data_IF_075352187968
#
_entry.id   IF_075352187968
#
_cell.length_a   1.000
_cell.length_b   1.000
_cell.length_c   1.000
_cell.angle_alpha   90.00
_cell.angle_beta   90.00
_cell.angle_gamma   90.00
#
_symmetry.space_group_name_H-M   'P 1'
#
loop_
_entity.id
_entity.type
_entity.pdbx_description
1 polymer ?
#
# COMPACT_ATOMS: atom_id res chain seq x y z
N UNK A 1 7.89 25.18 -77.95
CA UNK A 1 6.49 24.63 -77.65
C UNK A 1 7.38 23.50 -76.14
N UNK A 2 7.56 23.86 -75.00
CA UNK A 2 8.20 23.02 -73.95
C UNK A 2 7.15 22.65 -73.60
N UNK A 3 7.20 21.12 -73.19
CA UNK A 3 6.41 20.06 -72.39
C UNK A 3 7.16 20.38 -70.54
N UNK A 4 6.31 20.93 -69.73
CA UNK A 4 6.88 20.60 -68.36
C UNK A 4 5.85 19.51 -67.59
N UNK A 5 6.78 18.43 -67.93
CA UNK A 5 6.03 16.81 -66.98
C UNK A 5 6.10 17.54 -64.98
N UNK A 6 5.09 17.43 -64.99
CA UNK A 6 5.29 17.50 -63.53
C UNK A 6 5.02 16.15 -62.76
N UNK A 7 5.97 15.83 -62.28
CA UNK A 7 5.72 14.53 -61.49
C UNK A 7 5.50 14.94 -59.75
N UNK A 8 4.03 14.10 -59.70
CA UNK A 8 3.46 14.40 -58.55
C UNK A 8 3.86 13.41 -57.95
N UNK A 9 4.77 13.69 -56.96
CA UNK A 9 5.24 12.85 -55.74
C UNK A 9 4.47 12.77 -54.10
N UNK A 10 3.11 11.30 -54.69
CA UNK A 10 2.85 11.03 -53.38
C UNK A 10 2.95 10.49 -52.35
N UNK A 11 3.89 10.88 -51.39
CA UNK A 11 4.53 11.13 -49.53
C UNK A 11 2.94 10.13 -48.95
N UNK A 12 3.18 8.77 -49.07
CA UNK A 12 2.09 8.22 -48.42
C UNK A 12 2.86 8.09 -47.06
N UNK A 13 2.06 8.66 -46.21
CA UNK A 13 2.24 8.86 -44.51
C UNK A 13 1.72 7.97 -43.65
N UNK A 14 3.01 6.86 -43.63
CA UNK A 14 2.64 5.42 -43.41
C UNK A 14 2.69 5.69 -41.71
N UNK A 15 1.25 6.20 -40.81
CA UNK A 15 0.74 6.19 -39.58
C UNK A 15 0.76 4.94 -39.21
N UNK A 16 2.32 4.56 -38.27
CA UNK A 16 2.36 3.64 -37.14
C UNK A 16 1.31 4.13 -35.89
N UNK A 17 0.37 3.70 -36.09
CA UNK A 17 -0.60 3.03 -34.88
C UNK A 17 0.45 2.30 -33.86
N UNK A 18 1.06 2.50 -32.88
CA UNK A 18 1.49 2.53 -32.00
C UNK A 18 -0.19 1.60 -30.80
N UNK A 19 -0.72 0.64 -31.57
CA UNK A 19 -1.53 -0.04 -29.96
C UNK A 19 -1.05 0.08 -29.39
N UNK A 20 -1.12 0.53 -28.46
CA UNK A 20 -0.56 0.48 -26.21
C UNK A 20 -1.63 -0.98 -26.61
N UNK A 21 -0.79 -2.75 -26.53
CA UNK A 21 -1.91 -3.43 -25.69
C UNK A 21 -2.03 -3.30 -24.25
N UNK A 22 -2.89 -2.45 -23.68
CA UNK A 22 -2.82 -2.75 -22.20
C UNK A 22 -3.15 -4.22 -22.02
N UNK A 23 -1.73 -4.74 -21.52
CA UNK A 23 -1.50 -6.00 -20.83
C UNK A 23 -2.54 -5.88 -19.72
N UNK A 24 -3.50 -7.46 -19.30
CA UNK A 24 -4.65 -7.44 -18.12
C UNK A 24 -3.42 -7.44 -17.35
N UNK A 25 -3.99 -6.96 -16.36
CA UNK A 25 -3.16 -6.87 -14.83
C UNK A 25 -2.49 -8.72 -14.52
N UNK A 26 -1.07 -8.99 -14.36
CA UNK A 26 -0.74 -10.12 -13.75
C UNK A 26 -1.43 -10.08 -12.59
N UNK A 27 -1.90 -11.69 -12.57
CA UNK A 27 -2.49 -12.19 -11.46
C UNK A 27 -1.36 -12.64 -10.66
N UNK A 28 -1.46 -12.10 -9.20
CA UNK A 28 -0.20 -12.36 -8.54
C UNK A 28 -1.10 -13.78 -7.38
N UNK A 29 -2.12 -13.93 -6.90
CA UNK A 29 -2.80 -14.65 -6.01
C UNK A 29 -4.28 -14.86 -6.13
N UNK A 30 -4.92 -15.45 -5.00
CA UNK A 30 -6.52 -14.96 -5.71
C UNK A 30 -7.34 -15.21 -3.80
N UNK A 31 -8.16 -14.66 -3.58
CA UNK A 31 -8.85 -14.38 -2.59
C UNK A 31 -10.28 -15.36 -2.59
N UNK A 32 -10.39 -15.51 -1.21
CA UNK A 32 -11.71 -16.13 -1.23
C UNK A 32 -12.60 -16.02 0.22
N UNK A 33 -13.47 -14.90 0.05
CA UNK A 33 -14.23 -14.08 0.88
C UNK A 33 -15.39 -15.13 1.39
N UNK A 34 -15.60 -15.16 2.28
CA UNK A 34 -16.80 -15.67 3.27
C UNK A 34 -17.25 -16.78 2.92
N UNK A 35 -16.51 -17.54 2.03
CA UNK A 35 -16.68 -19.07 1.42
C UNK A 35 -17.18 -18.95 0.18
N UNK A 36 -16.94 -17.95 -0.12
CA UNK A 36 -17.57 -17.55 -2.27
C UNK A 36 -16.56 -18.03 -3.06
N UNK A 37 -16.99 -17.87 -4.12
CA UNK A 37 -16.00 -17.97 -5.13
C UNK A 37 -14.37 -17.23 -5.19
N UNK A 38 -13.56 -18.30 -5.49
CA UNK A 38 -12.61 -17.61 -5.60
C UNK A 38 -12.41 -16.13 -6.45
N UNK A 39 -12.07 -15.50 -5.63
CA UNK A 39 -11.34 -14.37 -7.15
C UNK A 39 -9.84 -13.79 -7.53
N UNK A 40 -9.50 -13.08 -8.35
CA UNK A 40 -8.33 -12.87 -8.54
C UNK A 40 -7.74 -11.93 -7.73
N UNK A 41 -6.45 -11.77 -7.32
CA UNK A 41 -5.68 -11.07 -6.82
C UNK A 41 -4.56 -10.53 -7.70
N UNK A 42 -4.65 -9.14 -8.53
CA UNK A 42 -3.58 -8.85 -9.22
C UNK A 42 -2.43 -7.90 -9.02
N UNK A 43 -1.11 -7.98 -9.79
CA UNK A 43 -0.25 -7.02 -9.38
C UNK A 43 -1.27 -5.35 -9.06
N UNK A 44 -1.07 -4.63 -7.81
CA UNK A 44 -1.32 -3.09 -7.94
C UNK A 44 -1.04 -2.34 -8.28
N UNK A 45 -1.56 -1.07 -9.26
CA UNK A 45 -0.83 0.21 -9.29
C UNK A 45 0.69 0.45 -7.75
N UNK A 46 1.95 0.84 -8.94
CA UNK A 46 3.38 1.40 -8.44
C UNK A 46 2.99 2.41 -7.15
N UNK A 47 2.02 3.07 -7.67
CA UNK A 47 2.08 4.43 -6.24
C UNK A 47 1.77 3.81 -5.05
N UNK A 48 0.52 2.89 -4.58
CA UNK A 48 0.17 2.48 -3.66
C UNK A 48 1.32 2.27 -2.71
N UNK A 49 2.09 1.36 -2.66
CA UNK A 49 3.73 1.25 -2.19
C UNK A 49 4.19 2.71 -1.73
N UNK A 50 4.54 3.61 -2.86
CA UNK A 50 4.55 4.76 -2.28
C UNK A 50 4.01 5.88 -1.05
N UNK A 51 2.17 5.42 -1.23
CA UNK A 51 1.75 6.07 -0.58
C UNK A 51 1.86 5.86 1.44
N UNK A 52 2.12 4.25 0.78
CA UNK A 52 2.20 3.61 2.48
C UNK A 52 3.67 4.03 2.82
N UNK A 53 4.93 4.00 1.97
CA UNK A 53 5.82 4.55 2.63
C UNK A 53 5.96 5.70 3.50
N UNK A 54 5.04 6.67 2.71
CA UNK A 54 4.70 8.27 3.17
C UNK A 54 3.95 8.64 4.38
N UNK A 55 3.39 7.46 4.49
CA UNK A 55 2.79 7.29 5.91
C UNK A 55 3.38 6.89 6.79
N UNK A 56 4.11 6.07 6.55
CA UNK A 56 5.03 5.60 8.03
C UNK A 56 6.40 6.65 7.90
N UNK A 57 6.81 7.13 7.17
CA UNK A 57 8.03 8.17 7.26
C UNK A 57 7.20 9.09 8.11
N UNK A 58 5.79 9.28 8.05
CA UNK A 58 4.72 10.26 8.92
C UNK A 58 4.55 10.01 9.95
N UNK A 59 4.64 8.53 10.30
CA UNK A 59 4.57 7.85 11.63
C UNK A 59 6.02 8.02 12.61
N UNK A 60 7.26 7.89 11.88
CA UNK A 60 8.35 7.78 12.10
C UNK A 60 9.02 9.41 12.28
N UNK A 61 8.71 10.19 11.83
CA UNK A 61 8.72 11.78 12.07
C UNK A 61 7.68 12.05 13.10
N UNK A 62 6.61 11.44 13.55
CA UNK A 62 5.77 11.53 14.90
C UNK A 62 4.71 13.22 14.12
N UNK A 63 4.57 13.30 12.79
CA UNK A 63 4.40 14.14 11.84
C UNK A 63 2.65 13.95 11.81
N UNK A 64 1.65 13.95 12.88
CA UNK A 64 0.33 14.03 12.84
C UNK A 64 -0.90 14.39 12.13
N UNK A 65 -0.29 15.88 11.73
CA UNK A 65 -0.98 16.36 10.97
C UNK A 65 -0.53 15.73 9.31
N UNK A 66 0.58 15.14 8.77
CA UNK A 66 0.36 14.59 7.54
C UNK A 66 -0.17 13.14 8.21
N UNK A 67 0.01 12.39 8.93
CA UNK A 67 -0.73 10.81 9.61
C UNK A 67 -2.31 11.38 8.98
N UNK A 68 -2.90 12.42 9.57
CA UNK A 68 -4.24 12.57 9.47
C UNK A 68 -4.41 13.22 8.38
N UNK A 69 -3.82 13.90 7.60
CA UNK A 69 -4.44 14.01 6.14
C UNK A 69 -4.40 13.08 4.77
N UNK A 70 -3.46 11.74 5.26
CA UNK A 70 -3.65 10.44 4.84
C UNK A 70 -4.67 9.44 5.41
N UNK A 71 -5.16 9.75 6.30
CA UNK A 71 -6.24 9.03 6.53
C UNK A 71 -7.88 9.44 5.64
N UNK A 72 -8.59 8.21 5.42
CA UNK A 72 -9.49 8.81 4.44
C UNK A 72 -10.68 8.73 5.78
N UNK A 73 -11.45 9.69 4.93
CA UNK A 73 -13.11 9.82 6.10
C UNK A 73 -13.50 8.42 5.98
N UNK A 74 -14.00 8.05 7.37
CA UNK A 74 -14.38 6.69 7.67
C UNK A 74 -13.06 5.55 8.01
N UNK A 75 -11.83 6.59 8.53
CA UNK A 75 -10.71 5.41 8.24
C UNK A 75 -11.22 4.53 9.81
N UNK A 76 -10.00 3.50 9.41
CA UNK A 76 -10.40 2.01 10.96
C UNK A 76 -8.73 1.57 10.89
N UNK A 77 -8.56 0.91 12.01
CA UNK A 77 -6.47 0.50 11.95
C UNK A 77 -7.12 -0.56 13.31
N UNK A 78 -7.10 -1.87 13.13
CA UNK A 78 -6.84 -3.14 13.60
C UNK A 78 -5.61 -3.65 14.53
N UNK A 79 -5.30 -3.51 15.58
CA UNK A 79 -4.02 -3.51 16.01
C UNK A 79 -3.56 -4.87 16.36
N UNK A 80 -2.26 -5.26 16.54
CA UNK A 80 -2.41 -6.53 16.86
C UNK A 80 -2.50 -7.18 18.17
N UNK A 81 -3.16 -7.14 18.56
CA UNK A 81 -3.55 -7.17 20.41
C UNK A 81 -5.18 -7.36 20.13
N UNK A 82 -5.93 -6.84 18.90
CA UNK A 82 -7.10 -7.12 19.00
C UNK A 82 -8.06 -5.29 19.55
N UNK A 83 -7.36 -4.21 18.98
CA UNK A 83 -7.52 -2.89 19.33
C UNK A 83 -8.59 -2.55 18.22
N UNK A 84 -9.37 -1.77 18.26
CA UNK A 84 -10.12 -1.41 17.44
C UNK A 84 -9.71 0.34 17.25
N UNK A 85 -9.64 1.04 16.26
CA UNK A 85 -8.90 2.21 16.23
C UNK A 85 -10.27 2.44 14.87
N UNK A 86 -11.67 3.68 15.25
CA UNK A 86 -12.31 4.56 14.52
C UNK A 86 -12.19 5.73 13.90
N UNK A 87 -12.36 6.16 12.92
CA UNK A 87 -12.30 7.72 12.60
C UNK A 87 -10.43 8.54 13.05
N UNK A 88 -10.09 8.90 11.91
CA UNK A 88 -8.74 9.82 12.38
C UNK A 88 -8.77 10.42 13.12
N UNK A 89 -9.48 10.80 13.97
CA UNK A 89 -9.15 12.04 15.36
C UNK A 89 -9.23 10.73 16.61
N UNK A 90 -9.53 9.37 16.55
CA UNK A 90 -9.43 8.58 17.52
C UNK A 90 -8.17 8.00 17.43
N UNK A 91 -7.27 8.25 15.72
CA UNK A 91 -6.27 7.58 15.56
C UNK A 91 -5.30 8.15 16.15
N UNK A 92 -5.24 9.80 15.63
CA UNK A 92 -4.07 10.60 16.15
C UNK A 92 -3.75 10.82 17.78
N UNK A 93 -5.12 10.58 18.39
CA UNK A 93 -4.99 10.48 19.59
C UNK A 93 -4.39 9.23 20.28
N UNK A 94 -4.80 8.21 19.78
CA UNK A 94 -4.13 6.72 19.88
C UNK A 94 -2.30 6.66 19.81
N UNK A 95 -2.15 7.20 18.76
CA UNK A 95 -0.82 7.64 18.08
C UNK A 95 0.09 8.34 19.08
N UNK A 96 -0.70 9.84 19.67
CA UNK A 96 0.07 10.65 20.56
C UNK A 96 0.68 9.90 21.90
N UNK A 97 -0.40 9.52 22.43
CA UNK A 97 -0.33 8.09 23.84
C UNK A 97 0.70 7.27 23.67
N UNK A 98 0.28 6.44 22.08
CA UNK A 98 1.73 5.45 21.99
C UNK A 98 2.89 6.00 21.56
N UNK A 99 3.22 6.95 21.00
CA UNK A 99 4.67 7.15 20.89
C UNK A 99 5.29 7.51 21.74
N UNK A 100 4.50 8.51 22.75
CA UNK A 100 5.33 9.18 23.88
C UNK A 100 5.75 7.62 24.98
N UNK A 101 4.75 6.56 24.70
CA UNK A 101 4.61 5.36 25.98
C UNK A 101 6.31 4.48 25.49
N UNK A 102 6.30 4.49 23.57
CA UNK A 102 6.95 3.22 22.91
C UNK A 102 8.05 3.73 22.02
N UNK A 103 7.94 5.17 22.03
CA UNK A 103 8.80 5.87 21.21
C UNK A 103 9.39 4.77 19.66
N UNK A 104 8.42 4.34 19.14
CA UNK A 104 8.58 3.36 17.85
C UNK A 104 9.53 3.81 16.57
N UNK A 105 9.78 3.23 15.65
CA UNK A 105 10.59 3.36 14.58
C UNK A 105 10.77 2.27 13.98
N UNK A 106 10.38 2.34 13.02
CA UNK A 106 9.73 1.53 11.91
C UNK A 106 10.83 1.56 10.61
N UNK A 107 11.22 0.15 10.14
CA UNK A 107 12.00 -0.11 8.92
C UNK A 107 11.08 -0.65 8.25
N UNK A 108 10.54 0.05 6.71
CA UNK A 108 10.16 -1.16 5.77
C UNK A 108 10.95 -1.67 5.15
N UNK A 109 11.39 -3.38 5.53
CA UNK A 109 11.89 -4.66 4.73
C UNK A 109 11.35 -4.62 3.28
N UNK A 110 10.23 -4.89 2.98
CA UNK A 110 9.37 -4.75 1.52
C UNK A 110 8.14 -4.03 1.71
N UNK A 111 7.31 -4.13 0.70
CA UNK A 111 6.15 -3.81 0.32
C UNK A 111 5.64 -4.23 -1.02
N UNK A 112 4.14 -4.47 -1.14
CA UNK A 112 3.75 -5.24 -2.24
C UNK A 112 2.72 -4.75 -2.67
N UNK A 113 2.43 -4.07 -3.62
CA UNK A 113 1.32 -3.55 -3.98
C UNK A 113 1.11 -4.74 -4.86
N UNK A 114 -0.80 -4.39 -4.37
CA UNK A 114 -1.75 -5.35 -5.16
C UNK A 114 -3.34 -4.70 -4.80
N UNK A 115 -3.96 -5.29 -5.76
CA UNK A 115 -5.42 -5.08 -6.23
C UNK A 115 -6.60 -6.46 -6.26
N UNK A 116 -7.22 -6.71 -5.21
CA UNK A 116 -8.39 -7.28 -5.21
C UNK A 116 -9.50 -7.30 -5.78
N UNK A 117 -10.42 -8.39 -6.40
CA UNK A 117 -11.16 -7.82 -6.98
C UNK A 117 -12.68 -8.19 -5.69
N UNK A 118 -13.72 -7.79 -5.61
CA UNK A 118 -14.69 -7.41 -4.85
C UNK A 118 -15.87 -8.70 -5.83
N UNK A 119 -16.95 -8.80 -4.75
CA UNK A 119 -17.78 -9.49 -5.62
C UNK A 119 -18.93 -8.97 -6.51
N UNK A 120 -18.36 -7.42 -7.02
CA UNK A 120 -19.13 -6.72 -7.99
C UNK A 120 -18.39 -6.70 -9.35
N UNK A 121 -17.33 -7.01 -9.06
CA UNK A 121 -16.16 -6.76 -9.93
C UNK A 121 -15.37 -5.84 -9.67
N UNK A 122 -15.51 -5.30 -9.12
CA UNK A 122 -14.60 -3.37 -8.63
C UNK A 122 -13.41 -4.37 -8.18
N UNK A 123 -11.91 -3.37 -8.20
CA UNK A 123 -10.50 -3.55 -7.95
C UNK A 123 -10.94 -3.14 -6.49
N UNK A 124 -9.93 -3.13 -5.42
CA UNK A 124 -9.72 -2.69 -4.06
C UNK A 124 -7.98 -2.54 -4.18
N UNK A 125 -7.32 -1.41 -4.06
CA UNK A 125 -6.00 -1.33 -4.12
C UNK A 125 -5.47 -1.75 -2.32
N UNK A 126 -4.28 -2.51 -2.38
CA UNK A 126 -4.06 -3.09 -1.01
C UNK A 126 -2.05 -2.67 -1.20
N UNK A 127 -2.07 -2.23 0.28
CA UNK A 127 -0.53 -2.77 0.24
C UNK A 127 -0.55 -3.53 1.33
N UNK A 128 0.34 -4.96 1.10
CA UNK A 128 0.98 -5.65 2.31
C UNK A 128 2.33 -5.53 2.25
N UNK A 129 3.05 -4.92 3.64
CA UNK A 129 4.29 -4.45 3.52
C UNK A 129 4.95 -5.20 5.03
N UNK A 130 5.82 -5.40 5.15
CA UNK A 130 6.51 -6.13 6.02
C UNK A 130 7.52 -5.20 6.88
N UNK A 131 7.94 -4.96 7.94
CA UNK A 131 8.65 -3.96 8.67
C UNK A 131 9.09 -4.49 10.00
N UNK A 132 10.56 -3.91 9.83
CA UNK A 132 11.12 -4.02 11.53
C UNK A 132 10.73 -3.00 12.78
N UNK A 133 10.33 -3.35 13.48
CA UNK A 133 9.83 -2.07 14.34
C UNK A 133 10.38 -1.95 15.87
N UNK A 134 11.36 -0.71 15.97
CA UNK A 134 11.77 -0.61 17.71
C UNK A 134 11.14 0.09 18.48
N UNK A 135 10.76 -0.58 19.63
CA UNK A 135 10.49 0.10 20.43
C UNK A 135 10.81 0.28 21.78
N UNK A 136 10.96 1.21 22.71
CA UNK A 136 11.55 1.71 23.72
C UNK A 136 10.38 1.44 24.90
N UNK A 137 10.66 -0.23 25.56
CA UNK A 137 10.07 -0.41 27.09
C UNK A 137 10.64 -0.40 28.08
N UNK A 138 10.66 0.41 29.00
CA UNK A 138 10.57 0.21 30.34
C UNK A 138 12.36 0.73 30.05
N UNK A 139 12.65 1.89 29.30
CA UNK A 139 14.32 2.33 29.03
C UNK A 139 15.04 1.27 28.26
N UNK A 140 14.44 -0.11 28.04
CA UNK A 140 15.29 -0.89 26.72
C UNK A 140 14.76 -0.68 25.47
N UNK A 141 15.38 -0.91 24.75
CA UNK A 141 14.90 -1.43 23.03
C UNK A 141 14.50 -3.01 22.83
N UNK A 142 13.65 -2.78 22.29
CA UNK A 142 13.27 -4.26 21.82
C UNK A 142 12.79 -3.95 20.45
N UNK A 143 12.74 -5.01 19.76
CA UNK A 143 12.52 -5.18 18.47
C UNK A 143 11.32 -6.36 17.89
N UNK A 144 10.46 -5.95 17.20
CA UNK A 144 9.16 -6.80 16.61
C UNK A 144 9.01 -6.49 15.17
N UNK A 145 8.58 -7.99 14.64
CA UNK A 145 8.31 -7.92 13.30
C UNK A 145 6.34 -7.70 12.98
N UNK A 146 6.63 -6.68 12.11
CA UNK A 146 4.94 -6.75 11.29
C UNK A 146 4.77 -6.94 10.43
N UNK A 147 3.88 -7.16 9.97
CA UNK A 147 3.00 -7.57 8.73
C UNK A 147 2.12 -6.88 8.43
N UNK A 148 1.95 -5.12 8.00
CA UNK A 148 0.63 -4.84 7.68
C UNK A 148 0.23 -5.17 6.46
N UNK A 149 -1.44 -5.14 6.42
CA UNK A 149 -1.93 -5.34 5.79
C UNK A 149 -3.40 -3.86 5.34
N UNK A 150 -2.92 -2.72 4.62
CA UNK A 150 -3.74 -1.77 4.33
C UNK A 150 -4.92 -1.27 3.34
N UNK A 151 -6.03 -1.36 3.19
CA UNK A 151 -6.34 -0.95 2.03
C UNK A 151 -6.47 0.68 1.48
N UNK A 152 -6.12 1.07 0.61
CA UNK A 152 -5.64 2.57 -0.03
C UNK A 152 -6.42 2.54 -1.51
N UNK A 153 -7.58 4.03 -1.25
CA UNK A 153 -8.65 4.32 -1.93
C UNK A 153 -8.05 5.90 -2.25
N UNK A 154 -8.08 6.59 -3.53
CA UNK A 154 -7.85 7.83 -3.57
C UNK A 154 -6.59 8.44 -3.04
N UNK A 155 -5.40 8.05 -3.15
CA UNK A 155 -4.37 8.62 -1.92
C UNK A 155 -4.59 8.38 -0.55
N UNK A 156 -5.45 7.62 0.22
CA UNK A 156 -5.60 7.54 1.23
C UNK A 156 -5.67 6.41 1.75
N UNK A 157 -5.63 6.22 3.32
CA UNK A 157 -5.87 4.71 3.71
C UNK A 157 -7.16 5.00 4.26
N UNK A 158 -7.77 4.06 3.89
CA UNK A 158 -9.01 3.39 4.25
C UNK A 158 -8.80 2.94 5.46
N UNK A 159 -8.64 1.47 5.60
CA UNK A 159 -8.08 1.07 6.84
C UNK A 159 -6.86 -0.25 6.81
N UNK A 160 -6.31 -0.50 7.81
CA UNK A 160 -5.06 -1.37 8.11
C UNK A 160 -5.44 -2.54 9.10
N UNK A 161 -4.47 -3.98 9.05
CA UNK A 161 -4.72 -4.50 9.57
C UNK A 161 -3.44 -5.18 10.08
N UNK A 162 -2.64 -4.95 11.30
CA UNK A 162 -1.41 -5.07 12.05
C UNK A 162 -1.20 -6.57 12.45
N UNK A 163 -0.17 -7.25 11.99
CA UNK A 163 0.20 -8.54 12.21
C UNK A 163 1.44 -8.52 12.95
N UNK A 164 1.81 -9.06 14.07
CA UNK A 164 3.02 -8.67 14.70
C UNK A 164 3.59 -10.11 15.92
N UNK A 165 5.01 -10.31 15.60
CA UNK A 165 5.32 -11.78 15.93
C UNK A 165 7.06 -10.92 16.90
N UNK A 166 7.18 -11.19 17.74
CA UNK A 166 8.55 -11.36 18.35
C UNK A 166 9.26 -12.54 18.17
N UNK A 167 10.52 -12.26 17.96
CA UNK A 167 11.29 -13.37 17.55
C UNK A 167 12.55 -13.82 18.61
N UNK A 168 11.88 -14.93 19.10
CA UNK A 168 12.80 -15.27 20.50
C UNK A 168 14.24 -15.78 19.56
N UNK A 169 15.43 -15.28 20.52
CA UNK A 169 16.78 -15.90 19.55
C UNK A 169 16.95 -17.54 19.60
N UNK A 170 17.02 -18.07 18.49
CA UNK A 170 17.51 -19.13 18.26
C UNK A 170 18.15 -19.68 19.80
N UNK A 171 17.96 -20.85 19.82
CA UNK A 171 19.16 -21.42 21.00
C UNK A 171 20.05 -22.14 20.29
N UNK A 172 21.45 -21.83 20.82
CA UNK A 172 22.43 -22.10 20.11
C UNK A 172 23.06 -23.70 20.94
N UNK A 173 22.81 -25.08 20.05
CA UNK A 173 22.88 -25.90 20.70
C UNK A 173 24.56 -25.99 20.29
#
# INVERSE_FOLDING_TARGET
MKNIFILLLSISIMSISCETTESSPQVIGFSVANGAESTDIVAGPDDIANIWATYIDAHNERDVESIRSLNADGFQAFGSAGEVVEGSDAHIAFLSEWFEANNPRWTILWAISNSGQTPEGEYLDFVTAGHEVTLSVDGNDITVYQVIDANIADGKIVNFNVFQQERGQASSE
#
